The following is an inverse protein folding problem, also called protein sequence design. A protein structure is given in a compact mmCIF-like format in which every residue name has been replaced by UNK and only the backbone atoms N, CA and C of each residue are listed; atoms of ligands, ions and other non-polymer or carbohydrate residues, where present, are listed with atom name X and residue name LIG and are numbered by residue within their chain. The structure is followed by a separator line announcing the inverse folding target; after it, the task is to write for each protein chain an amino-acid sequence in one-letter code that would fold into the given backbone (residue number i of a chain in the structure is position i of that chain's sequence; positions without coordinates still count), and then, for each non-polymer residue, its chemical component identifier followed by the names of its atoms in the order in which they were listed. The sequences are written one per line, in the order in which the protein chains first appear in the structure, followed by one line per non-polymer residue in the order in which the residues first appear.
data_IF_029543357792
#
_entry.id   IF_029543357792
#
_cell.length_a   1.000
_cell.length_b   1.000
_cell.length_c   1.000
_cell.angle_alpha   90.00
_cell.angle_beta   90.00
_cell.angle_gamma   90.00
#
_symmetry.space_group_name_H-M   'P 1'
#
loop_
_entity.id
_entity.type
_entity.pdbx_description
1 polymer ?
#
# COMPACT_ATOMS: atom_id res chain seq x y z
N UNK A 1 -13.81 11.91 -16.81
CA UNK A 1 -12.16 12.21 -17.94
C UNK A 1 -13.28 11.25 -19.20
N UNK A 2 -12.22 11.30 -20.16
CA UNK A 2 -12.25 10.10 -21.35
C UNK A 2 -11.00 9.43 -21.32
N UNK A 3 -11.00 8.19 -20.50
CA UNK A 3 -9.75 7.14 -19.82
C UNK A 3 -9.30 6.50 -21.50
N UNK A 4 -9.82 6.39 -22.08
CA UNK A 4 -9.29 5.66 -23.52
C UNK A 4 -8.54 6.86 -24.33
N UNK A 5 -9.15 7.45 -24.67
CA UNK A 5 -8.68 9.14 -25.32
C UNK A 5 -7.35 9.47 -24.59
N UNK A 6 -6.94 9.01 -23.15
CA UNK A 6 -5.98 9.69 -22.16
C UNK A 6 -5.20 8.17 -22.65
N UNK A 7 -5.13 6.97 -22.34
CA UNK A 7 -4.81 6.00 -23.11
C UNK A 7 -3.77 5.73 -23.88
N UNK A 8 -4.88 6.36 -25.36
CA UNK A 8 -3.76 6.40 -26.67
C UNK A 8 -3.09 7.23 -26.49
N UNK A 9 -3.66 8.87 -25.82
CA UNK A 9 -2.49 9.82 -25.93
C UNK A 9 -1.31 9.58 -25.19
N UNK A 10 -1.36 8.61 -24.14
CA UNK A 10 -0.16 8.34 -23.58
C UNK A 10 0.57 6.98 -23.87
N UNK A 11 0.23 6.49 -25.00
CA UNK A 11 0.29 5.08 -25.49
C UNK A 11 0.84 3.87 -24.08
N UNK A 12 -0.62 4.18 -23.24
CA UNK A 12 -0.65 3.14 -22.13
C UNK A 12 -0.75 1.91 -22.50
N UNK A 13 -0.16 0.89 -21.98
CA UNK A 13 -0.60 -0.94 -22.30
C UNK A 13 -1.48 -1.11 -21.41
N UNK A 14 -2.27 -0.52 -20.37
CA UNK A 14 -3.01 -1.56 -19.56
C UNK A 14 -3.24 -0.29 -18.06
N UNK A 15 -3.85 -0.44 -17.72
CA UNK A 15 -5.13 0.12 -16.56
C UNK A 15 -5.76 -0.59 -15.81
N UNK A 16 -5.59 -1.11 -14.84
CA UNK A 16 -5.78 -1.85 -13.57
C UNK A 16 -6.50 -1.07 -12.26
N UNK A 17 -7.71 -1.50 -12.15
CA UNK A 17 -8.26 -0.61 -11.40
C UNK A 17 -8.88 -1.71 -9.91
N UNK A 18 -8.27 -1.01 -8.66
CA UNK A 18 -8.53 -2.49 -7.64
C UNK A 18 -9.46 -1.58 -7.14
N UNK A 19 -10.51 -2.48 -6.13
CA UNK A 19 -10.95 -1.83 -5.35
C UNK A 19 -11.82 -2.88 -4.58
N UNK A 20 -11.24 -2.89 -2.91
CA UNK A 20 -11.67 -3.84 -1.84
C UNK A 20 -12.98 -3.00 -1.12
N UNK A 21 -13.66 -3.93 -1.30
CA UNK A 21 -15.05 -3.35 0.02
C UNK A 21 -14.48 -3.41 1.44
N UNK A 22 -13.91 -4.15 1.77
CA UNK A 22 -13.92 -5.04 2.73
C UNK A 22 -12.77 -3.97 3.51
N UNK A 23 -11.46 -3.56 2.94
CA UNK A 23 -10.29 -3.09 3.44
C UNK A 23 -10.78 -1.16 3.30
N UNK A 24 -11.69 -1.17 2.13
CA UNK A 24 -12.15 0.33 1.52
C UNK A 24 -10.87 0.46 0.86
N UNK A 25 -9.65 -0.59 0.21
CA UNK A 25 -8.79 -0.07 -0.70
C UNK A 25 -9.26 0.35 -1.96
N UNK A 26 -8.83 1.53 -2.22
CA UNK A 26 -9.09 2.10 -3.75
C UNK A 26 -7.29 2.50 -4.39
N UNK A 27 -7.40 1.42 -5.31
CA UNK A 27 -6.11 1.38 -5.91
C UNK A 27 -6.00 1.16 -7.19
N UNK A 28 -4.98 1.93 -8.33
CA UNK A 28 -4.83 2.23 -9.98
C UNK A 28 -3.64 1.41 -9.80
N UNK A 29 -3.15 0.97 -10.85
CA UNK A 29 -2.30 0.54 -11.32
C UNK A 29 -2.02 0.45 -12.92
N UNK A 30 -0.87 1.39 -13.23
CA UNK A 30 -0.91 1.64 -14.61
C UNK A 30 0.44 1.16 -15.20
N UNK A 31 0.23 0.37 -16.23
CA UNK A 31 1.59 -0.68 -17.18
C UNK A 31 1.26 1.10 -18.58
N UNK A 32 2.64 1.30 -18.39
CA UNK A 32 2.88 1.69 -19.67
C UNK A 32 3.62 1.46 -20.88
N UNK A 33 4.68 0.79 -20.38
CA UNK A 33 5.05 -0.06 -21.65
C UNK A 33 6.26 -1.02 -21.05
N UNK A 34 5.92 -2.13 -21.77
CA UNK A 34 6.48 -4.02 -21.79
C UNK A 34 8.12 -4.17 -22.65
N UNK A 35 8.23 -3.28 -23.44
CA UNK A 35 8.76 -3.72 -24.63
C UNK A 35 10.74 -3.99 -23.96
N UNK A 36 11.03 -3.52 -23.49
CA UNK A 36 11.92 -4.06 -22.37
C UNK A 36 12.19 -5.54 -21.04
N UNK A 37 11.41 -5.59 -20.91
CA UNK A 37 10.81 -6.46 -19.45
C UNK A 37 9.62 -6.00 -19.53
N UNK A 38 9.45 -6.84 -17.87
CA UNK A 38 8.31 -6.65 -17.04
C UNK A 38 8.33 -5.44 -16.96
N UNK A 39 6.84 -5.08 -16.60
CA UNK A 39 6.71 -3.30 -15.66
C UNK A 39 7.42 -3.27 -14.75
N UNK A 40 8.52 -2.50 -13.89
CA UNK A 40 8.98 -1.83 -13.00
C UNK A 40 8.82 -0.70 -11.84
N UNK A 41 7.98 -0.91 -10.73
CA UNK A 41 7.62 0.91 -10.01
C UNK A 41 7.60 0.43 -9.08
N UNK A 42 7.74 1.69 -8.32
CA UNK A 42 6.97 1.99 -6.93
C UNK A 42 4.94 1.76 -6.68
N UNK A 43 4.94 1.74 -5.41
CA UNK A 43 3.66 1.65 -4.85
C UNK A 43 3.49 3.34 -4.62
N UNK A 44 2.71 4.10 -4.03
CA UNK A 44 2.26 5.55 -3.64
C UNK A 44 1.04 5.20 -3.08
N UNK A 45 0.90 5.42 -1.85
CA UNK A 45 -0.43 6.25 -1.04
C UNK A 45 -0.19 7.50 -1.17
N UNK A 46 -1.50 8.05 -1.66
CA UNK A 46 -1.17 9.93 -1.59
C UNK A 46 -3.22 10.19 -1.39
N UNK A 47 -3.64 10.99 -1.17
CA UNK A 47 -4.96 11.94 -0.75
C UNK A 47 -5.34 12.32 -1.97
N UNK A 48 -6.03 11.74 -3.14
CA UNK A 48 -6.34 12.36 -4.45
C UNK A 48 -7.62 13.55 -3.87
N UNK A 49 -7.93 14.34 -5.08
CA UNK A 49 -8.99 15.07 -4.66
C UNK A 49 -10.19 14.87 -5.77
N UNK A 50 -9.70 13.71 -6.94
CA UNK A 50 -10.51 12.69 -7.78
C UNK A 50 -10.43 11.98 -8.20
N UNK A 51 -10.95 11.21 -8.93
CA UNK A 51 -10.09 9.81 -9.40
C UNK A 51 -9.42 10.22 -10.87
N UNK A 52 -9.69 11.36 -11.48
CA UNK A 52 -9.20 11.83 -12.78
C UNK A 52 -7.71 12.20 -12.22
N UNK A 53 -7.37 12.85 -11.03
CA UNK A 53 -6.61 13.25 -10.79
C UNK A 53 -5.57 12.02 -10.08
N UNK A 54 -5.84 10.84 -9.32
CA UNK A 54 -5.61 9.49 -9.43
C UNK A 54 -4.76 8.90 -10.46
N UNK A 55 -5.58 8.87 -11.76
CA UNK A 55 -5.41 8.32 -12.73
C UNK A 55 -4.39 8.77 -13.53
N UNK A 56 -4.43 9.94 -13.80
CA UNK A 56 -3.18 11.06 -14.84
C UNK A 56 -1.98 10.78 -13.93
N UNK A 57 -1.85 10.69 -12.44
CA UNK A 57 -0.70 10.80 -11.52
C UNK A 57 -0.30 9.16 -12.11
N UNK A 58 -1.25 8.52 -11.95
CA UNK A 58 -0.61 6.87 -12.17
C UNK A 58 0.12 6.50 -13.43
N UNK A 59 -1.02 7.56 -14.69
CA UNK A 59 -0.13 7.39 -15.86
C UNK A 59 1.03 8.06 -16.03
N UNK A 60 0.88 9.08 -15.58
CA UNK A 60 2.47 10.09 -15.96
C UNK A 60 3.50 9.52 -14.76
N UNK A 61 3.28 8.70 -14.13
CA UNK A 61 4.05 8.03 -12.89
C UNK A 61 4.93 6.79 -14.14
N UNK A 62 3.93 6.11 -14.26
CA UNK A 62 4.23 4.71 -14.91
C UNK A 62 5.01 5.24 -16.53
N UNK A 63 4.64 6.36 -16.76
CA UNK A 63 5.61 7.00 -18.23
C UNK A 63 6.72 7.06 -17.95
N UNK A 64 7.01 7.96 -16.52
CA UNK A 64 8.23 8.33 -16.18
C UNK A 64 9.19 6.66 -15.35
N UNK A 65 8.71 6.01 -15.14
CA UNK A 65 9.44 4.88 -14.97
C UNK A 65 9.83 4.04 -16.29
N UNK A 66 8.79 4.04 -17.39
CA UNK A 66 9.89 3.61 -18.49
C UNK A 66 10.79 4.16 -19.06
N UNK A 67 10.54 5.60 -19.21
CA UNK A 67 11.94 6.26 -19.75
C UNK A 67 13.35 6.22 -18.69
N UNK A 68 12.76 6.59 -17.30
CA UNK A 68 14.06 6.18 -16.33
C UNK A 68 14.70 4.70 -16.42
N UNK A 69 14.04 3.61 -16.99
CA UNK A 69 14.37 2.46 -16.72
C UNK A 69 15.00 2.19 -18.16
N UNK A 70 14.78 2.07 -19.25
CA UNK A 70 15.35 2.63 -20.57
C UNK A 70 16.64 3.50 -20.22
N UNK A 71 16.89 4.75 -19.99
CA UNK A 71 17.91 5.58 -20.20
C UNK A 71 18.49 5.01 -18.97
N UNK A 72 18.26 3.99 -17.74
CA UNK A 72 19.37 3.54 -16.99
C UNK A 72 19.98 2.20 -17.63
N UNK A 73 18.91 1.86 -18.77
CA UNK A 73 19.78 0.53 -19.46
C UNK A 73 19.46 -0.72 -18.69
N UNK A 74 18.30 -0.53 -17.92
CA UNK A 74 17.59 -1.72 -17.24
C UNK A 74 16.86 -2.46 -18.02
N UNK A 75 16.63 -4.17 -18.07
CA UNK A 75 15.53 -4.68 -18.62
C UNK A 75 14.22 -5.07 -18.02
N UNK A 76 13.61 -3.75 -17.91
CA UNK A 76 12.90 -3.14 -17.24
C UNK A 76 11.91 -2.53 -18.22
N UNK A 77 10.40 -2.80 -18.30
CA UNK A 77 9.47 -1.87 -18.60
C UNK A 77 8.94 -0.38 -17.68
N UNK A 78 7.82 0.00 -17.54
CA UNK A 78 7.74 1.08 -16.85
C UNK A 78 6.21 0.75 -15.98
N UNK A 79 5.96 0.30 -14.86
CA UNK A 79 4.70 0.57 -14.19
C UNK A 79 4.65 1.60 -13.42
N UNK A 80 3.86 1.86 -12.47
CA UNK A 80 3.27 2.93 -11.43
C UNK A 80 1.34 2.24 -10.60
N UNK A 81 1.97 1.69 -9.26
CA UNK A 81 0.52 1.55 -8.59
C UNK A 81 0.47 3.10 -7.42
N UNK A 82 -0.67 3.47 -7.64
CA UNK A 82 -0.98 4.14 -6.76
C UNK A 82 -2.64 4.15 -5.70
N UNK A 83 -2.39 4.33 -4.71
CA UNK A 83 -3.22 3.83 -3.44
C UNK A 83 -3.75 5.12 -3.31
N UNK A 84 -5.52 5.29 -3.37
CA UNK A 84 -5.95 6.51 -2.90
C UNK A 84 -6.50 6.43 -1.62
N UNK A 85 -5.74 7.44 -0.78
CA UNK A 85 -6.32 7.91 1.07
C UNK A 85 -6.76 6.22 1.87
N UNK A 86 -5.36 6.12 2.27
CA UNK A 86 -5.36 5.25 3.23
C UNK A 86 -5.69 5.09 4.52
N UNK A 87 -6.38 6.15 4.78
CA UNK A 87 -7.00 6.69 6.21
C UNK A 87 -8.43 5.37 6.37
N UNK A 88 -8.95 5.47 5.78
CA UNK A 88 -10.45 4.54 5.79
C UNK A 88 -10.33 2.86 5.93
N UNK A 89 -8.62 2.62 5.03
CA UNK A 89 -8.57 1.24 5.06
C UNK A 89 -7.45 0.94 6.55
N UNK A 90 -6.72 2.18 7.38
CA UNK A 90 -6.15 2.00 8.49
C UNK A 90 -7.01 2.01 9.45
N UNK A 91 -8.03 2.98 9.27
CA UNK A 91 -9.10 2.63 10.48
C UNK A 91 -9.52 1.50 10.39
N UNK A 92 -10.00 0.78 9.46
CA UNK A 92 -10.73 -0.85 9.85
C UNK A 92 -10.00 -1.64 9.83
N UNK A 93 -8.30 -1.63 9.59
CA UNK A 93 -7.24 -2.78 10.07
C UNK A 93 -7.04 -2.77 11.46
N UNK A 94 -7.32 -1.17 12.47
CA UNK A 94 -7.20 -0.78 13.82
C UNK A 94 -8.34 -1.40 14.55
N UNK A 95 -9.48 -1.24 14.00
CA UNK A 95 -10.73 -1.96 14.44
C UNK A 95 -10.89 -3.53 14.48
N UNK A 96 -10.39 -3.95 13.43
CA UNK A 96 -9.87 -5.56 13.47
C UNK A 96 -9.57 -6.20 14.00
N UNK A 97 -8.17 -5.44 14.53
CA UNK A 97 -7.09 -5.85 15.78
C UNK A 97 -7.84 -6.17 17.37
N UNK A 98 -9.43 -6.00 17.29
CA UNK A 98 -9.91 -5.67 18.32
C UNK A 98 -10.62 -6.93 18.76
N UNK A 99 -9.77 -8.43 18.37
CA UNK A 99 -11.01 -9.76 18.99
C UNK A 99 -10.52 -9.70 20.07
N UNK A 100 -11.45 -9.11 21.32
CA UNK A 100 -11.31 -9.80 22.74
C UNK A 100 -11.03 -11.28 22.78
N UNK A 101 -9.74 -12.20 22.73
CA UNK A 101 -9.34 -13.06 23.84
C UNK A 101 -9.58 -12.32 25.38
N UNK A 102 -10.93 -12.86 25.59
CA UNK A 102 -11.69 -12.73 27.14
C UNK A 102 -12.27 -14.09 27.43
N UNK A 103 -11.15 -15.64 27.32
CA UNK A 103 -11.70 -16.05 27.62
C UNK A 103 -10.21 -17.44 28.07
N UNK A 104 -9.94 -17.16 28.64
CA UNK A 104 -8.74 -18.33 29.14
C UNK A 104 -7.86 -17.59 30.58
N UNK A 105 -8.38 -17.65 31.72
CA UNK A 105 -7.60 -17.59 32.49
C UNK A 105 -8.47 -17.68 34.40
N UNK A 106 -9.30 -18.58 34.11
CA UNK A 106 -10.08 -19.42 35.41
C UNK A 106 -9.20 -20.94 35.52
N UNK A 107 -7.45 -20.13 36.07
CA UNK A 107 -6.73 -20.79 36.35
C UNK A 107 -6.04 -20.51 37.91
N UNK A 108 -6.50 -19.99 38.38
CA UNK A 108 -6.27 -19.22 40.13
C UNK A 108 -6.07 -20.55 40.40
N UNK A 109 -5.19 -21.49 40.75
CA UNK A 109 -4.39 -22.62 41.59
C UNK A 109 -2.81 -22.73 42.01
N UNK A 110 -2.17 -21.45 42.42
CA UNK A 110 -0.94 -21.17 43.14
C UNK A 110 0.13 -21.43 41.91
N UNK A 111 0.83 -20.04 42.60
CA UNK A 111 2.11 -20.28 42.84
C UNK A 111 2.68 -18.84 43.56
N UNK A 112 2.49 -18.62 44.81
CA UNK A 112 2.75 -17.25 45.51
C UNK A 112 4.69 -16.95 45.59
N UNK A 113 4.84 -15.42 45.68
CA UNK A 113 6.03 -15.18 46.51
C UNK A 113 7.31 -14.70 45.75
N UNK A 114 7.40 -13.54 45.93
CA UNK A 114 8.52 -12.91 45.93
C UNK A 114 9.31 -12.36 44.74
N UNK A 115 9.42 -11.38 44.19
CA UNK A 115 10.32 -10.44 44.44
C UNK A 115 9.78 -9.08 44.70
N UNK A 116 9.68 -8.31 45.18
CA UNK A 116 9.84 -7.04 45.32
C UNK A 116 10.96 -6.56 46.96
N UNK A 117 11.85 -6.94 47.11
CA UNK A 117 12.64 -6.99 48.11
C UNK A 117 13.76 -5.59 48.36
N UNK A 118 13.18 -4.31 48.57
CA UNK A 118 14.16 -3.12 49.17
C UNK A 118 15.64 -3.96 49.79
N UNK A 119 16.93 -3.60 49.40
CA UNK A 119 18.20 -4.23 50.03
C UNK A 119 18.75 -3.14 50.36
N UNK A 120 19.38 -2.15 51.27
CA UNK A 120 20.13 -1.46 51.21
C UNK A 120 21.30 -2.06 51.89
N UNK A 121 22.48 -1.81 50.96
CA UNK A 121 23.88 -2.36 51.54
C UNK A 121 24.63 -2.38 50.64
N UNK A 122 25.85 -1.56 50.69
CA UNK A 122 26.73 -1.02 51.97
C UNK A 122 27.74 -1.70 51.87
N UNK A 123 29.27 -0.76 50.76
CA UNK A 123 30.38 -0.63 51.55
C UNK A 123 30.83 0.55 49.63
#
# INVERSE_FOLDING_TARGET
MQIWREMERENMEELVFCYDPSSGLRAIIAIHNTALGPALGGCRCWSYTSEEEAIRDAIKLAKGMTYKNAIAGLPYGGGKAVIWDASEALEKIQAGSGTNDQNDEQDQAGVEANLTGEGSLGM
#
